data_IF_738548185269
#
_entry.id   IF_738548185269
#
_cell.length_a   1.000
_cell.length_b   1.000
_cell.length_c   1.000
_cell.angle_alpha   90.00
_cell.angle_beta   90.00
_cell.angle_gamma   90.00
#
_symmetry.space_group_name_H-M   'P 1'
#
loop_
_entity.id
_entity.type
_entity.pdbx_description
1 polymer ?
#
# COMPACT_ATOMS: atom_id res chain seq x y z
N UNK A 1 65.68 -81.96 -32.30
CA UNK A 1 64.00 -81.94 -32.02
C UNK A 1 63.78 -80.84 -32.04
N UNK A 2 62.84 -80.75 -33.05
CA UNK A 2 62.37 -78.70 -33.01
C UNK A 2 61.13 -78.94 -32.04
N UNK A 3 61.91 -77.38 -31.64
CA UNK A 3 61.31 -77.09 -29.79
C UNK A 3 59.74 -76.91 -30.45
N UNK A 4 58.54 -77.85 -29.86
CA UNK A 4 57.40 -77.58 -30.24
C UNK A 4 56.67 -75.85 -29.92
N UNK A 5 55.82 -75.84 -30.50
CA UNK A 5 55.10 -74.20 -30.45
C UNK A 5 54.32 -74.25 -28.94
N UNK A 6 54.60 -73.30 -28.21
CA UNK A 6 54.42 -73.02 -26.86
C UNK A 6 52.95 -72.36 -26.92
N UNK A 7 52.24 -72.03 -25.59
CA UNK A 7 50.98 -71.22 -25.65
C UNK A 7 51.45 -69.61 -25.57
N UNK A 8 52.72 -69.92 -24.52
CA UNK A 8 53.37 -68.71 -23.96
C UNK A 8 54.28 -68.12 -25.01
N UNK A 9 54.85 -68.51 -26.04
CA UNK A 9 55.43 -68.25 -27.52
C UNK A 9 54.38 -67.53 -28.32
N UNK A 10 53.44 -67.88 -28.38
CA UNK A 10 52.36 -67.30 -29.29
C UNK A 10 51.69 -66.26 -28.51
N UNK A 11 51.64 -66.42 -27.16
CA UNK A 11 50.67 -65.24 -26.53
C UNK A 11 51.75 -64.06 -26.51
N UNK A 12 52.79 -64.06 -26.33
CA UNK A 12 54.11 -62.89 -26.15
C UNK A 12 54.06 -62.55 -27.36
N UNK A 13 54.16 -63.19 -28.43
CA UNK A 13 54.35 -63.06 -29.81
C UNK A 13 52.87 -61.81 -30.37
N UNK A 14 51.85 -62.33 -30.00
CA UNK A 14 50.34 -61.46 -30.57
C UNK A 14 50.26 -60.66 -29.33
N UNK A 15 50.76 -60.35 -28.19
CA UNK A 15 50.85 -58.88 -27.51
C UNK A 15 51.49 -57.87 -27.91
N UNK A 16 52.92 -58.63 -28.81
CA UNK A 16 53.65 -57.67 -28.89
C UNK A 16 53.66 -57.25 -30.70
N UNK A 17 52.78 -57.91 -31.60
CA UNK A 17 52.25 -57.29 -32.81
C UNK A 17 50.74 -56.55 -32.38
N UNK A 18 49.92 -56.81 -31.42
CA UNK A 18 49.13 -55.89 -30.85
C UNK A 18 49.63 -54.94 -30.23
N UNK A 19 50.44 -54.46 -30.11
CA UNK A 19 51.57 -53.25 -29.27
C UNK A 19 51.89 -52.41 -30.61
N UNK A 20 52.11 -53.21 -31.76
CA UNK A 20 52.29 -52.55 -32.93
C UNK A 20 51.22 -52.31 -33.99
N UNK A 21 50.21 -52.03 -33.27
CA UNK A 21 48.94 -52.03 -34.28
C UNK A 21 48.90 -53.09 -35.13
N UNK A 22 49.17 -54.24 -35.31
CA UNK A 22 49.09 -54.89 -36.05
C UNK A 22 47.99 -56.17 -35.38
N UNK A 23 47.13 -56.67 -37.04
CA UNK A 23 46.33 -58.10 -35.79
C UNK A 23 47.44 -59.14 -36.20
N UNK A 24 46.77 -59.46 -35.10
CA UNK A 24 47.99 -60.84 -34.50
C UNK A 24 47.10 -62.23 -35.71
N UNK A 25 47.86 -62.37 -36.64
CA UNK A 25 47.74 -63.67 -37.85
C UNK A 25 48.33 -64.98 -37.56
N UNK A 26 47.86 -66.24 -37.95
CA UNK A 26 48.77 -67.12 -38.01
C UNK A 26 50.06 -67.07 -38.52
N UNK A 27 50.36 -66.61 -39.62
CA UNK A 27 51.68 -66.23 -40.58
C UNK A 27 52.70 -65.28 -40.14
N UNK A 28 51.96 -63.76 -39.16
CA UNK A 28 52.78 -63.20 -38.63
C UNK A 28 53.30 -63.93 -37.41
N UNK A 29 52.44 -64.12 -36.58
CA UNK A 29 53.17 -65.02 -35.47
C UNK A 29 54.39 -66.32 -36.01
N UNK A 30 54.16 -66.47 -37.19
CA UNK A 30 54.59 -67.82 -37.22
C UNK A 30 56.02 -67.94 -37.84
N UNK A 31 56.09 -66.78 -38.78
CA UNK A 31 57.15 -65.75 -39.10
C UNK A 31 57.96 -65.28 -37.89
N UNK A 32 57.15 -64.64 -36.80
CA UNK A 32 57.91 -64.02 -35.60
C UNK A 32 59.04 -65.12 -34.80
N UNK A 33 57.91 -65.96 -34.91
CA UNK A 33 58.31 -67.85 -34.26
C UNK A 33 59.70 -68.40 -34.84
N UNK A 34 59.77 -68.22 -36.07
CA UNK A 34 60.74 -69.01 -37.20
C UNK A 34 60.20 -70.23 -37.58
N UNK A 35 58.96 -70.72 -37.40
CA UNK A 35 58.40 -71.92 -37.77
C UNK A 35 57.45 -72.32 -37.05
N UNK A 36 56.58 -73.70 -37.23
CA UNK A 36 55.80 -74.11 -36.18
C UNK A 36 54.34 -74.79 -37.13
N UNK A 37 53.76 -75.69 -36.36
CA UNK A 37 52.74 -75.85 -37.63
C UNK A 37 51.50 -75.26 -36.70
N UNK A 38 50.99 -74.65 -38.00
CA UNK A 38 49.89 -73.59 -37.93
C UNK A 38 48.92 -73.96 -37.37
N UNK A 39 48.57 -75.00 -37.46
CA UNK A 39 47.13 -75.40 -36.39
C UNK A 39 47.38 -75.35 -35.17
N UNK A 40 48.57 -75.83 -34.64
CA UNK A 40 48.46 -75.27 -33.03
C UNK A 40 49.06 -73.98 -32.92
N UNK A 41 49.84 -73.30 -33.52
CA UNK A 41 49.32 -71.96 -33.58
C UNK A 41 48.36 -71.19 -33.65
N UNK A 42 46.99 -71.41 -34.77
CA UNK A 42 45.87 -71.29 -34.44
C UNK A 42 45.08 -71.16 -33.33
N UNK A 43 45.36 -72.64 -32.39
CA UNK A 43 44.45 -72.63 -31.39
C UNK A 43 45.06 -71.83 -30.45
N UNK A 44 46.34 -71.58 -30.18
CA UNK A 44 46.78 -70.66 -28.92
C UNK A 44 46.57 -69.17 -29.78
N UNK A 45 46.29 -68.84 -30.86
CA UNK A 45 46.20 -67.65 -31.16
C UNK A 45 44.61 -67.82 -30.50
N UNK A 46 43.53 -68.62 -31.14
CA UNK A 46 42.16 -68.91 -30.25
C UNK A 46 41.81 -68.16 -29.00
N UNK A 47 43.26 -68.63 -28.16
CA UNK A 47 42.39 -69.03 -26.96
C UNK A 47 42.88 -67.56 -26.82
N UNK A 48 44.02 -67.01 -26.89
CA UNK A 48 44.64 -65.19 -26.45
C UNK A 48 43.64 -64.33 -26.74
N UNK A 49 42.99 -65.02 -28.27
CA UNK A 49 41.77 -63.36 -28.78
C UNK A 49 40.55 -63.59 -27.87
N UNK A 50 40.17 -64.68 -27.91
CA UNK A 50 39.01 -64.76 -26.30
C UNK A 50 39.42 -64.14 -25.32
N UNK A 51 40.75 -64.35 -24.74
CA UNK A 51 40.97 -63.63 -23.53
C UNK A 51 41.09 -62.18 -23.54
N UNK A 52 42.09 -61.33 -24.82
CA UNK A 52 42.01 -60.27 -25.00
C UNK A 52 40.46 -59.42 -25.46
N UNK A 53 39.74 -60.24 -25.89
CA UNK A 53 38.23 -59.50 -26.65
C UNK A 53 37.61 -59.00 -25.27
N UNK A 54 37.72 -60.31 -24.15
CA UNK A 54 36.85 -60.15 -23.17
C UNK A 54 37.42 -58.97 -22.17
N UNK A 55 39.21 -58.36 -21.93
CA UNK A 55 39.17 -57.34 -21.65
C UNK A 55 39.15 -55.82 -22.19
N UNK A 56 38.75 -56.28 -23.05
CA UNK A 56 38.56 -55.12 -24.23
C UNK A 56 37.68 -54.79 -23.96
N UNK A 57 36.67 -55.85 -24.34
CA UNK A 57 34.93 -55.29 -23.91
C UNK A 57 34.91 -54.69 -22.15
N UNK A 58 35.61 -55.14 -21.21
CA UNK A 58 35.62 -54.70 -19.95
C UNK A 58 35.73 -53.09 -19.86
N UNK A 59 36.87 -52.96 -20.14
CA UNK A 59 37.54 -51.72 -20.82
C UNK A 59 36.69 -50.44 -21.30
N UNK A 60 35.87 -50.66 -22.48
CA UNK A 60 35.01 -50.18 -23.16
C UNK A 60 33.70 -50.24 -21.92
N UNK A 61 33.28 -51.15 -21.50
CA UNK A 61 32.37 -50.79 -20.36
C UNK A 61 32.30 -50.13 -19.23
N UNK A 62 33.73 -49.97 -18.53
CA UNK A 62 34.40 -48.75 -17.68
C UNK A 62 34.26 -47.92 -18.28
N UNK A 63 34.62 -47.37 -19.69
CA UNK A 63 34.66 -45.82 -20.42
C UNK A 63 33.02 -45.36 -20.68
N UNK A 64 32.32 -46.83 -20.97
CA UNK A 64 31.01 -45.92 -20.78
C UNK A 64 30.62 -45.41 -19.33
N UNK A 65 31.04 -46.26 -18.40
CA UNK A 65 30.29 -45.79 -17.14
C UNK A 65 31.11 -44.46 -16.73
N UNK A 66 32.11 -44.85 -16.71
CA UNK A 66 32.51 -42.90 -16.49
C UNK A 66 32.24 -41.75 -17.23
N UNK A 67 32.00 -42.14 -18.92
CA UNK A 67 31.25 -41.30 -19.36
C UNK A 67 29.93 -40.98 -18.93
N UNK A 68 28.95 -41.79 -18.41
CA UNK A 68 27.61 -41.63 -17.85
C UNK A 68 27.92 -40.94 -16.71
N UNK A 69 28.88 -41.67 -15.63
CA UNK A 69 28.78 -40.78 -14.37
C UNK A 69 29.23 -39.13 -14.55
N UNK A 70 30.47 -39.03 -16.18
CA UNK A 70 31.01 -37.60 -15.99
C UNK A 70 29.18 -36.86 -16.67
N UNK A 71 28.66 -37.47 -17.62
CA UNK A 71 27.53 -37.02 -17.98
C UNK A 71 26.38 -36.30 -16.91
N UNK A 72 26.22 -37.07 -15.86
CA UNK A 72 25.25 -37.14 -14.69
C UNK A 72 25.68 -35.81 -14.22
N UNK A 73 26.85 -35.84 -13.48
CA UNK A 73 27.60 -34.20 -12.79
C UNK A 73 27.19 -33.27 -13.50
N UNK A 74 27.82 -33.67 -14.98
CA UNK A 74 27.52 -32.16 -15.77
C UNK A 74 26.25 -31.92 -15.34
N UNK A 75 25.08 -32.13 -15.77
CA UNK A 75 23.57 -32.66 -15.41
C UNK A 75 23.23 -31.46 -14.68
N UNK A 76 23.76 -32.56 -13.13
CA UNK A 76 23.73 -31.97 -11.36
C UNK A 76 24.14 -30.52 -11.99
N UNK A 77 25.40 -30.46 -12.20
CA UNK A 77 25.90 -28.76 -12.41
C UNK A 77 24.58 -27.90 -12.98
N UNK A 78 24.47 -28.47 -14.50
CA UNK A 78 23.77 -27.25 -14.98
C UNK A 78 22.11 -26.90 -14.07
N UNK A 79 21.75 -27.62 -13.94
CA UNK A 79 20.44 -27.93 -12.86
C UNK A 79 20.76 -27.00 -12.18
N UNK A 80 21.67 -27.29 -10.75
CA UNK A 80 22.09 -26.37 -9.83
C UNK A 80 22.15 -24.63 -10.14
N UNK A 81 23.22 -24.53 -11.51
CA UNK A 81 23.18 -23.19 -11.80
C UNK A 81 21.78 -22.81 -12.04
N UNK A 82 21.19 -22.92 -12.88
CA UNK A 82 19.57 -22.85 -13.52
C UNK A 82 18.41 -22.58 -12.26
N UNK A 83 19.45 -23.57 -10.87
CA UNK A 83 18.24 -22.66 -9.60
C UNK A 83 19.11 -21.56 -8.83
N UNK A 84 20.15 -21.71 -9.08
CA UNK A 84 20.77 -20.45 -8.83
C UNK A 84 20.14 -19.23 -9.32
N UNK A 85 19.84 -19.03 -10.56
CA UNK A 85 19.83 -17.98 -11.51
C UNK A 85 18.30 -17.53 -11.22
N UNK A 86 17.37 -18.93 -10.91
CA UNK A 86 16.29 -18.69 -10.35
C UNK A 86 16.06 -17.94 -8.96
N UNK A 87 16.88 -17.97 -8.14
CA UNK A 87 16.79 -17.48 -6.71
C UNK A 87 17.14 -16.07 -6.75
N UNK A 88 18.50 -16.22 -7.59
CA UNK A 88 18.67 -14.68 -7.95
C UNK A 88 17.78 -13.84 -8.43
N UNK A 89 16.72 -14.18 -9.49
CA UNK A 89 15.79 -13.50 -9.88
C UNK A 89 14.51 -12.83 -8.79
N UNK A 90 13.97 -14.24 -8.00
CA UNK A 90 13.57 -14.19 -7.13
C UNK A 90 14.27 -13.11 -5.67
N UNK A 91 15.17 -13.09 -5.70
CA UNK A 91 16.05 -12.03 -4.70
C UNK A 91 15.87 -11.00 -5.31
N UNK A 92 16.45 -10.97 -6.49
CA UNK A 92 16.07 -9.12 -6.45
C UNK A 92 14.55 -8.63 -6.74
N UNK A 93 13.29 -10.01 -7.55
CA UNK A 93 11.99 -9.25 -7.39
C UNK A 93 12.07 -8.91 -5.95
N UNK A 94 12.35 -9.53 -5.24
CA UNK A 94 11.70 -9.17 -3.55
C UNK A 94 12.44 -7.83 -2.85
N UNK A 95 13.53 -7.84 -3.36
CA UNK A 95 14.33 -6.38 -3.18
C UNK A 95 13.55 -5.12 -4.03
N UNK A 96 13.20 -5.48 -5.21
CA UNK A 96 12.51 -4.30 -5.77
C UNK A 96 10.86 -4.45 -5.30
N UNK A 97 10.46 -4.89 -4.98
CA UNK A 97 8.95 -5.63 -4.08
C UNK A 97 9.35 -4.41 -2.66
N UNK A 98 10.35 -4.61 -1.53
CA UNK A 98 10.47 -4.26 -0.50
C UNK A 98 10.98 -2.75 -0.66
N UNK A 99 11.63 -2.25 -1.57
CA UNK A 99 11.98 -1.21 -1.95
C UNK A 99 10.85 -0.45 -2.51
N UNK A 100 9.64 -0.39 -3.25
CA UNK A 100 8.49 -0.16 -3.93
C UNK A 100 7.23 0.07 -2.02
N UNK A 101 7.42 -1.03 -1.69
CA UNK A 101 6.76 -0.90 -0.18
C UNK A 101 7.39 -0.39 0.50
N UNK A 102 8.43 0.04 0.54
CA UNK A 102 9.07 1.39 1.97
C UNK A 102 8.79 2.30 1.15
N UNK A 103 8.84 2.62 -0.44
CA UNK A 103 8.49 4.59 -0.75
C UNK A 103 6.58 4.27 -0.65
N UNK A 104 6.05 3.36 -0.74
CA UNK A 104 4.34 3.37 -0.29
C UNK A 104 4.27 3.27 0.89
N UNK A 105 5.14 3.16 2.10
CA UNK A 105 5.10 3.19 3.45
C UNK A 105 5.55 5.06 3.84
N UNK A 106 6.35 5.26 3.52
CA UNK A 106 6.93 6.83 3.31
C UNK A 106 5.99 7.66 2.85
N UNK A 107 5.35 7.75 1.81
CA UNK A 107 4.35 8.65 1.53
C UNK A 107 2.99 8.65 2.31
N UNK A 108 2.19 7.28 2.69
CA UNK A 108 1.67 7.19 3.71
C UNK A 108 1.50 7.86 4.56
N UNK A 109 2.86 7.68 5.55
CA UNK A 109 3.22 8.40 6.73
C UNK A 109 3.15 9.90 6.29
N UNK A 110 3.85 10.19 5.29
CA UNK A 110 3.36 11.80 5.12
C UNK A 110 1.99 12.36 4.98
N UNK A 111 1.34 11.59 4.26
CA UNK A 111 -0.39 11.39 4.19
C UNK A 111 -1.04 11.62 5.65
N UNK A 112 -0.64 11.03 6.40
CA UNK A 112 -1.01 10.98 7.54
C UNK A 112 -0.38 12.15 8.73
N UNK A 113 0.91 12.11 8.48
CA UNK A 113 1.03 13.90 9.01
C UNK A 113 0.68 14.75 8.63
N UNK A 114 0.30 14.99 7.25
CA UNK A 114 -0.89 15.95 7.04
C UNK A 114 -2.27 15.91 7.63
N UNK A 115 -2.88 15.10 7.37
CA UNK A 115 -3.95 14.84 8.00
C UNK A 115 -4.38 15.34 9.54
N UNK A 116 -2.85 14.87 10.49
CA UNK A 116 -3.02 14.83 11.82
C UNK A 116 -2.91 16.21 12.00
N UNK A 117 -1.54 16.90 11.69
CA UNK A 117 -1.68 18.69 11.16
C UNK A 117 -3.01 19.63 10.88
N UNK A 118 -3.74 19.09 9.84
CA UNK A 118 -5.21 19.70 9.76
C UNK A 118 -6.26 19.44 10.85
N UNK A 119 -5.83 17.72 11.17
CA UNK A 119 -7.04 17.56 12.30
C UNK A 119 -6.95 18.70 13.48
N UNK A 120 -5.66 19.18 13.67
CA UNK A 120 -5.28 19.94 15.30
C UNK A 120 -6.18 21.40 14.39
N UNK A 121 -5.78 22.13 13.02
CA UNK A 121 -6.18 23.06 12.79
C UNK A 121 -7.95 23.32 12.90
N UNK A 122 -8.55 22.16 12.59
CA UNK A 122 -10.28 21.90 12.76
C UNK A 122 -10.75 21.95 14.24
N UNK A 123 -9.33 21.27 15.14
CA UNK A 123 -10.15 21.40 16.70
C UNK A 123 -10.12 22.58 17.37
N UNK A 124 -8.93 23.48 16.70
CA UNK A 124 -8.48 24.87 17.55
C UNK A 124 -9.58 25.65 16.32
N UNK A 125 -10.13 25.17 15.48
CA UNK A 125 -11.34 26.10 14.89
C UNK A 125 -12.71 26.00 15.47
N UNK A 126 -12.71 24.48 15.86
CA UNK A 126 -13.95 24.56 16.69
C UNK A 126 -14.18 24.88 18.23
N UNK A 127 -12.70 24.96 18.68
CA UNK A 127 -13.00 25.72 19.89
C UNK A 127 -13.26 27.20 20.17
N UNK A 128 -12.24 27.41 19.11
CA UNK A 128 -12.54 29.19 18.83
C UNK A 128 -14.36 29.41 18.87
N UNK A 129 -15.02 28.81 17.66
CA UNK A 129 -16.11 28.61 17.99
C UNK A 129 -17.18 28.80 18.39
N UNK A 130 -16.69 27.45 19.24
CA UNK A 130 -17.08 27.02 20.72
C UNK A 130 -16.93 28.46 21.95
N UNK A 131 -16.09 28.96 22.16
CA UNK A 131 -15.86 29.86 23.16
C UNK A 131 -16.74 31.49 22.04
N UNK A 132 -16.40 31.53 21.16
CA UNK A 132 -17.35 32.50 20.41
C UNK A 132 -19.08 32.46 20.82
N UNK A 133 -19.82 31.03 20.82
CA UNK A 133 -20.83 30.75 20.73
C UNK A 133 -21.05 30.92 22.16
N UNK A 134 -20.80 30.45 23.02
CA UNK A 134 -20.58 30.55 24.94
C UNK A 134 -20.71 32.26 25.27
N UNK A 135 -19.36 32.96 24.50
CA UNK A 135 -19.87 34.81 24.39
C UNK A 135 -21.18 35.14 24.06
N UNK A 136 -21.76 34.68 22.95
CA UNK A 136 -22.86 35.24 22.61
C UNK A 136 -24.36 34.57 23.26
N UNK A 137 -24.35 33.56 23.67
CA UNK A 137 -25.00 33.20 24.90
C UNK A 137 -25.27 33.81 26.24
N UNK A 138 -23.75 34.42 26.66
CA UNK A 138 -24.01 34.91 27.91
C UNK A 138 -24.49 36.23 27.16
N UNK A 139 -24.13 37.27 26.79
CA UNK A 139 -24.34 38.72 26.28
C UNK A 139 -25.68 38.09 25.71
N UNK A 140 -26.49 37.54 25.28
CA UNK A 140 -27.91 37.15 24.49
C UNK A 140 -28.81 36.74 26.48
N UNK A 141 -28.18 36.44 27.28
CA UNK A 141 -29.31 36.19 28.55
C UNK A 141 -28.30 37.87 29.28
N UNK A 142 -27.22 38.50 28.77
CA UNK A 142 -27.62 39.71 30.08
C UNK A 142 -28.26 40.58 29.09
N UNK A 143 -29.19 40.90 28.22
CA UNK A 143 -30.14 41.50 27.15
C UNK A 143 -31.46 41.10 27.18
N UNK A 144 -31.05 39.59 27.98
CA UNK A 144 -32.64 39.07 28.56
C UNK A 144 -33.09 39.97 29.98
N UNK A 145 -32.23 39.83 30.74
CA UNK A 145 -31.88 40.23 32.11
C UNK A 145 -32.72 42.24 31.93
N UNK A 146 -31.68 42.71 30.99
CA UNK A 146 -32.13 44.09 30.83
C UNK A 146 -33.44 44.07 30.17
N UNK A 147 -33.75 43.44 29.21
CA UNK A 147 -35.23 43.44 29.35
C UNK A 147 -36.31 43.47 30.33
N UNK A 148 -36.09 42.43 30.97
CA UNK A 148 -36.79 41.63 31.96
C UNK A 148 -36.62 43.49 33.25
N UNK A 149 -35.68 43.86 33.33
CA UNK A 149 -36.32 45.02 34.18
C UNK A 149 -36.39 46.22 33.42
N UNK A 150 -36.07 46.17 32.29
CA UNK A 150 -37.05 47.63 31.39
C UNK A 150 -38.50 47.27 31.46
N UNK A 151 -38.64 46.35 31.29
CA UNK A 151 -40.50 45.68 31.39
C UNK A 151 -40.96 46.06 33.01
N UNK A 152 -40.21 45.95 33.77
CA UNK A 152 -40.20 46.03 35.54
C UNK A 152 -40.65 47.85 35.31
N UNK A 153 -39.61 47.98 35.19
CA UNK A 153 -39.73 50.08 34.89
C UNK A 153 -40.84 50.41 34.25
N UNK A 154 -41.22 49.82 33.01
CA UNK A 154 -42.65 50.29 32.61
C UNK A 154 -43.50 50.13 33.15
N UNK A 155 -44.20 48.34 33.89
CA UNK A 155 -45.12 48.57 34.56
C UNK A 155 -45.37 49.70 36.28
N UNK A 156 -43.76 49.75 36.72
CA UNK A 156 -44.06 51.11 38.06
C UNK A 156 -44.15 52.34 37.19
N UNK A 157 -43.99 52.78 35.78
CA UNK A 157 -43.93 53.80 35.50
C UNK A 157 -45.54 54.01 35.65
N UNK A 158 -46.65 52.95 34.84
CA UNK A 158 -47.46 52.85 34.56
C UNK A 158 -48.70 52.85 35.67
N UNK A 159 -47.85 52.14 37.07
CA UNK A 159 -48.55 52.37 38.56
C UNK A 159 -48.64 53.92 38.50
N UNK A 160 -47.30 54.84 38.93
CA UNK A 160 -47.10 55.76 39.21
C UNK A 160 -48.19 56.89 37.95
N UNK A 161 -48.74 56.54 36.84
CA UNK A 161 -49.12 57.24 36.02
C UNK A 161 -50.99 57.08 36.95
N UNK A 162 -51.08 56.13 37.20
CA UNK A 162 -52.57 55.63 37.49
C UNK A 162 -52.91 56.23 38.77
N UNK A 163 -51.68 56.04 39.68
CA UNK A 163 -51.71 57.22 40.67
C UNK A 163 -52.34 58.62 40.86
N UNK A 164 -51.19 59.06 39.44
CA UNK A 164 -51.28 60.55 39.42
C UNK A 164 -52.81 60.85 39.06
N UNK A 165 -53.28 60.32 37.87
CA UNK A 165 -54.88 60.47 37.19
C UNK A 165 -55.41 60.12 38.75
N UNK A 166 -55.54 58.98 39.62
CA UNK A 166 -56.39 59.03 40.75
C UNK A 166 -56.44 60.54 41.46
N UNK A 167 -55.30 60.99 41.54
CA UNK A 167 -55.15 62.28 42.80
C UNK A 167 -55.46 63.66 41.82
N UNK A 168 -55.20 63.47 40.34
CA UNK A 168 -55.86 64.40 39.68
C UNK A 168 -57.23 64.31 39.64
N UNK A 169 -58.20 63.13 39.51
CA UNK A 169 -59.63 63.19 39.45
C UNK A 169 -60.02 63.97 40.90
N UNK A 170 -59.53 63.23 42.16
CA UNK A 170 -59.52 63.45 43.32
C UNK A 170 -59.69 64.86 43.80
N UNK A 171 -58.32 65.61 43.10
CA UNK A 171 -58.50 67.27 43.25
C UNK A 171 -59.68 67.45 42.34
N UNK A 172 -60.08 67.28 41.09
CA UNK A 172 -61.12 67.58 40.09
C UNK A 172 -62.32 67.18 41.23
N UNK A 173 -62.56 66.23 41.69
CA UNK A 173 -64.19 66.04 42.26
C UNK A 173 -63.52 67.49 44.08
N UNK A 174 -62.71 67.60 44.17
CA UNK A 174 -62.52 68.66 45.70
C UNK A 174 -63.03 69.92 45.02
N UNK A 175 -62.62 70.65 43.99
CA UNK A 175 -63.06 71.55 42.96
C UNK A 175 -64.67 72.02 43.02
N UNK A 176 -64.87 70.51 42.07
CA UNK A 176 -66.68 70.23 41.89
C UNK A 176 -67.45 70.77 43.11
N UNK A 177 -67.09 69.85 44.84
CA UNK A 177 -68.01 70.03 45.58
C UNK A 177 -67.45 71.70 46.37
N UNK A 178 -66.54 71.83 45.89
CA UNK A 178 -66.24 73.66 46.82
C UNK A 178 -67.31 74.39 45.80
N UNK A 179 -67.55 73.84 44.21
CA UNK A 179 -68.40 74.69 43.51
C UNK A 179 -69.96 74.60 43.93
N UNK A 180 -69.97 72.98 44.16
CA UNK A 180 -71.45 72.61 44.51
C UNK A 180 -72.00 73.31 46.30
N UNK A 181 -70.92 73.65 46.90
CA UNK A 181 -71.58 74.63 48.39
C UNK A 181 -72.30 75.92 48.11
N UNK A 182 -72.27 76.49 47.01
CA UNK A 182 -73.07 77.37 46.65
C UNK A 182 -73.90 77.46 45.72
N UNK A 183 -75.26 77.00 45.90
CA UNK A 183 -76.68 76.99 45.88
C UNK A 183 -77.40 76.24 45.26
N UNK A 184 -78.42 75.25 45.49
CA UNK A 184 -79.02 74.38 44.79
C UNK A 184 -79.73 74.39 44.03
N UNK A 185 -80.35 73.06 43.70
CA UNK A 185 -81.79 72.65 43.15
C UNK A 185 -81.03 73.09 41.30
N UNK A 186 -81.48 71.90 41.13
CA UNK A 186 -82.68 71.55 40.12
C UNK A 186 -82.28 69.89 39.23
N UNK A 187 -83.40 68.61 39.69
CA UNK A 187 -83.72 67.33 38.76
C UNK A 187 -83.96 67.98 37.51
N UNK A 188 -83.68 66.99 36.49
CA UNK A 188 -84.64 66.67 35.10
C UNK A 188 -83.97 65.66 34.66
N UNK A 189 -84.95 64.53 34.67
CA UNK A 189 -85.09 62.95 33.55
C UNK A 189 -84.48 63.54 32.14
N UNK A 190 -84.09 62.00 31.42
CA UNK A 190 -84.54 61.92 30.28
C UNK A 190 -83.41 60.72 29.62
N UNK A 191 -83.81 59.87 28.99
CA UNK A 191 -84.19 59.75 27.92
C UNK A 191 -82.82 59.55 26.92
N UNK A 192 -82.49 58.46 25.77
CA UNK A 192 -82.79 57.67 25.28
C UNK A 192 -81.97 57.40 24.15
N UNK A 193 -82.14 56.36 23.02
CA UNK A 193 -81.36 56.16 21.74
C UNK A 193 -80.10 56.33 21.92
N UNK A 194 -79.51 54.72 21.42
CA UNK A 194 -79.59 54.41 19.88
C UNK A 194 -78.40 54.70 18.87
N UNK A 195 -77.54 53.90 18.81
CA UNK A 195 -76.74 53.81 17.35
C UNK A 195 -75.99 52.51 17.49
N UNK A 196 -76.31 51.44 16.96
CA UNK A 196 -76.50 50.90 15.61
C UNK A 196 -75.02 50.32 14.66
N UNK A 197 -74.88 48.84 14.93
CA UNK A 197 -73.43 48.57 14.33
C UNK A 197 -74.35 48.75 12.71
N UNK A 198 -73.10 48.94 11.61
CA UNK A 198 -72.91 47.74 10.29
C UNK A 198 -71.59 47.35 10.77
N UNK A 199 -71.92 46.32 9.76
CA UNK A 199 -70.74 45.50 9.00
C UNK A 199 -69.98 46.15 7.85
N UNK A 200 -68.76 46.10 7.75
CA UNK A 200 -67.89 45.86 6.57
C UNK A 200 -66.54 46.17 6.52
N UNK A 201 -65.43 45.03 6.72
CA UNK A 201 -64.89 44.56 5.40
C UNK A 201 -63.61 45.37 4.37
N UNK A 202 -62.60 44.59 4.65
CA UNK A 202 -61.30 44.63 3.84
C UNK A 202 -60.44 45.85 4.08
N UNK A 203 -59.29 44.87 4.43
CA UNK A 203 -57.79 44.15 3.51
C UNK A 203 -56.68 44.92 3.59
N UNK A 204 -55.90 43.76 4.88
CA UNK A 204 -54.21 44.07 4.20
C UNK A 204 -53.34 44.67 5.06
N UNK A 205 -52.31 44.34 5.89
CA UNK A 205 -50.91 43.55 5.96
C UNK A 205 -50.36 42.82 6.74
N UNK A 206 -49.71 42.21 6.27
CA UNK A 206 -48.70 41.26 6.95
C UNK A 206 -48.92 41.02 9.11
N UNK A 207 -48.07 40.13 9.01
CA UNK A 207 -47.14 40.19 9.91
C UNK A 207 -45.87 39.04 9.96
N UNK A 208 -44.67 39.67 9.78
CA UNK A 208 -43.68 38.86 10.46
C UNK A 208 -44.19 38.54 11.92
N UNK A 209 -44.01 37.65 12.59
CA UNK A 209 -42.98 37.24 14.29
C UNK A 209 -42.92 35.66 14.29
N UNK A 210 -41.36 35.68 14.61
CA UNK A 210 -40.47 34.48 15.15
C UNK A 210 -41.22 33.94 16.62
N UNK A 211 -41.20 32.57 17.09
CA UNK A 211 -40.64 32.74 18.33
C UNK A 211 -41.39 32.28 19.69
N UNK A 212 -41.75 31.40 19.97
CA UNK A 212 -40.44 29.74 20.45
C UNK A 212 -41.16 28.80 21.20
N UNK A 213 -39.78 28.20 22.09
CA UNK A 213 -40.17 27.37 22.41
C UNK A 213 -40.49 25.58 22.69
N UNK A 214 -40.05 24.51 22.49
CA UNK A 214 -38.71 24.14 22.86
C UNK A 214 -39.14 22.87 23.54
N UNK A 215 -38.13 21.82 23.15
CA UNK A 215 -37.68 20.49 24.15
C UNK A 215 -38.45 19.44 23.66
N UNK A 216 -37.68 18.24 23.78
CA UNK A 216 -37.41 17.39 23.84
C UNK A 216 -38.54 16.32 23.05
N UNK A 217 -37.12 14.68 22.02
CA UNK A 217 -37.54 13.57 23.00
C UNK A 217 -37.48 12.50 21.47
N UNK A 218 -36.40 11.45 21.12
CA UNK A 218 -36.68 10.38 20.41
C UNK A 218 -36.96 9.78 19.31
N UNK A 219 -35.65 9.59 18.62
CA UNK A 219 -35.34 8.60 17.83
C UNK A 219 -35.94 8.14 16.80
N UNK A 220 -35.55 7.72 15.44
CA UNK A 220 -34.66 6.64 15.51
C UNK A 220 -33.46 5.94 14.70
N UNK A 221 -33.15 4.69 15.26
CA UNK A 221 -32.84 3.70 14.68
C UNK A 221 -31.52 3.73 13.47
N UNK A 222 -30.37 3.89 14.04
CA UNK A 222 -29.56 2.35 13.55
C UNK A 222 -29.47 2.44 12.22
N UNK A 223 -28.32 2.55 11.04
CA UNK A 223 -27.82 1.73 10.24
C UNK A 223 -26.72 2.41 9.40
N UNK A 224 -25.34 1.89 9.76
CA UNK A 224 -24.19 2.52 9.06
C UNK A 224 -24.05 2.02 7.44
N UNK A 225 -24.11 2.27 6.42
CA UNK A 225 -24.01 2.14 5.37
C UNK A 225 -22.47 1.96 5.09
N UNK A 226 -21.73 0.77 5.63
CA UNK A 226 -20.75 -0.04 4.88
C UNK A 226 -20.14 0.77 3.54
N UNK A 227 -18.43 1.11 4.23
CA UNK A 227 -17.83 1.67 2.43
C UNK A 227 -17.58 0.21 1.56
N UNK A 228 -17.17 0.34 0.35
CA UNK A 228 -17.34 -0.41 -0.69
C UNK A 228 -15.76 -1.54 -0.42
N UNK A 229 -15.85 -2.41 -0.71
CA UNK A 229 -15.15 -3.26 -0.48
C UNK A 229 -13.93 -3.01 -1.36
N UNK A 230 -12.72 -3.57 -1.20
CA UNK A 230 -11.62 -3.77 -2.13
C UNK A 230 -11.45 -5.51 -2.42
N UNK A 231 -11.75 -5.65 -3.98
CA UNK A 231 -11.51 -7.04 -3.96
C UNK A 231 -10.08 -7.12 -4.50
N UNK A 232 -9.81 -8.17 -3.55
CA UNK A 232 -8.55 -9.16 -3.94
C UNK A 232 -8.65 -10.54 -4.44
N UNK A 233 -7.80 -10.71 -5.29
CA UNK A 233 -7.47 -12.06 -5.35
C UNK A 233 -8.55 -12.95 -6.69
N UNK A 234 -8.13 -13.04 -7.77
CA UNK A 234 -8.23 -14.44 -8.66
C UNK A 234 -6.76 -14.42 -9.46
N UNK A 235 -6.17 -15.26 -9.49
CA UNK A 235 -5.50 -15.97 -10.41
C UNK A 235 -5.95 -16.56 -11.71
N UNK A 236 -5.26 -15.71 -13.09
CA UNK A 236 -6.28 -17.23 -14.18
C UNK A 236 -5.09 -16.81 -15.13
N UNK A 237 -3.95 -17.53 -15.43
CA UNK A 237 -3.30 -17.72 -16.33
C UNK A 237 -3.68 -19.33 -16.61
N UNK A 238 -3.42 -19.93 -17.67
CA UNK A 238 -2.79 -19.35 -19.21
C UNK A 238 -3.99 -20.00 -20.20
N UNK A 239 -3.76 -19.31 -21.60
CA UNK A 239 -3.58 -19.45 -22.40
C UNK A 239 -3.99 -19.16 -23.69
N UNK A 240 -3.23 -18.94 -24.86
CA UNK A 240 -3.57 -18.46 -26.38
C UNK A 240 -2.25 -17.85 -27.34
N UNK A 241 -1.04 -18.49 -27.21
CA UNK A 241 -0.59 -18.34 -28.77
C UNK A 241 -1.64 -17.48 -30.01
N UNK A 242 -0.59 -16.81 -30.26
CA UNK A 242 -0.81 -16.66 -32.20
C UNK A 242 0.15 -15.25 -32.24
N UNK A 243 0.94 -15.65 -32.92
CA UNK A 243 2.31 -15.25 -33.94
C UNK A 243 1.07 -14.34 -34.83
N UNK A 244 1.55 -13.41 -35.18
CA UNK A 244 1.72 -12.21 -36.66
C UNK A 244 2.33 -11.30 -36.36
N UNK A 245 3.98 -11.37 -36.95
CA UNK A 245 4.70 -10.41 -38.34
C UNK A 245 3.83 -9.12 -38.61
N UNK A 246 4.85 -8.40 -38.98
CA UNK A 246 4.91 -7.61 -39.71
C UNK A 246 4.24 -6.37 -39.13
N UNK A 247 4.63 -4.98 -38.79
CA UNK A 247 5.00 -3.88 -40.09
C UNK A 247 5.90 -2.93 -39.83
N UNK A 248 6.45 -2.00 -40.80
CA UNK A 248 7.44 -1.33 -40.60
C UNK A 248 7.30 0.21 -40.60
N UNK A 249 7.59 0.99 -39.62
CA UNK A 249 7.42 2.16 -39.80
C UNK A 249 8.77 2.60 -38.97
N UNK A 250 10.10 3.34 -39.98
CA UNK A 250 10.79 4.46 -40.05
C UNK A 250 9.77 5.71 -39.27
N UNK A 251 10.39 6.35 -38.15
CA UNK A 251 10.93 7.77 -38.65
C UNK A 251 11.28 8.16 -37.18
N UNK A 252 12.36 8.74 -37.16
CA UNK A 252 12.67 10.42 -35.86
C UNK A 252 12.45 9.94 -34.47
N UNK A 253 14.12 9.67 -34.19
CA UNK A 253 14.67 10.58 -33.10
C UNK A 253 14.49 11.79 -32.86
N UNK A 254 13.91 12.24 -31.75
CA UNK A 254 14.76 13.74 -31.26
C UNK A 254 15.95 13.37 -30.57
N UNK A 255 16.77 14.34 -30.26
CA UNK A 255 18.04 14.41 -29.79
C UNK A 255 17.73 14.81 -28.21
N UNK A 256 18.22 13.21 -27.34
CA UNK A 256 18.61 13.95 -25.99
C UNK A 256 19.97 14.82 -25.71
N UNK A 257 19.97 15.40 -25.04
CA UNK A 257 21.14 16.20 -24.62
C UNK A 257 21.63 15.12 -23.30
N UNK A 258 22.88 14.87 -24.01
CA UNK A 258 24.15 13.70 -22.54
C UNK A 258 23.84 14.70 -21.07
N UNK A 259 24.05 14.32 -20.16
CA UNK A 259 23.32 14.89 -18.86
C UNK A 259 25.15 14.71 -18.64
N UNK A 260 25.38 15.79 -17.75
CA UNK A 260 26.67 16.14 -17.03
C UNK A 260 27.15 14.92 -16.35
N UNK A 261 28.62 15.07 -16.73
CA UNK A 261 29.31 14.22 -15.74
C UNK A 261 29.86 14.09 -14.05
N UNK A 262 29.47 13.52 -13.46
CA UNK A 262 29.52 13.48 -11.81
C UNK A 262 31.23 13.54 -11.89
N UNK A 263 31.24 14.50 -11.09
CA UNK A 263 32.62 14.91 -10.47
C UNK A 263 33.31 14.20 -9.65
N UNK A 264 34.24 14.00 -10.09
CA UNK A 264 35.15 12.44 -9.15
C UNK A 264 35.10 13.47 -7.85
N UNK A 265 34.84 12.25 -6.66
CA UNK A 265 34.78 12.97 -4.94
C UNK A 265 36.37 12.84 -4.75
N UNK A 266 37.12 13.71 -3.91
CA UNK A 266 38.10 14.05 -3.76
C UNK A 266 38.80 12.63 -3.11
N UNK A 267 40.13 12.25 -3.26
CA UNK A 267 40.70 11.18 -2.70
C UNK A 267 40.82 11.53 -1.51
N UNK A 268 40.75 10.61 -0.02
CA UNK A 268 40.94 10.27 1.04
C UNK A 268 42.54 10.57 1.39
N UNK A 269 42.48 11.16 1.87
CA UNK A 269 44.46 11.64 2.45
C UNK A 269 44.53 10.72 3.26
N UNK A 270 45.50 9.74 2.43
CA UNK A 270 46.34 8.39 3.47
C UNK A 270 46.69 9.29 4.67
N UNK A 271 45.91 8.97 5.99
CA UNK A 271 45.94 9.09 7.50
C UNK A 271 47.36 8.45 7.59
N UNK A 272 48.26 9.20 8.41
CA UNK A 272 49.97 8.73 9.00
C UNK A 272 49.52 7.53 9.22
N UNK A 273 50.39 6.30 9.30
CA UNK A 273 50.89 5.13 10.57
C UNK A 273 51.61 5.02 11.20
N UNK A 274 50.42 5.77 12.80
CA UNK A 274 51.41 5.99 14.22
C UNK A 274 51.58 4.24 14.74
N UNK A 275 52.47 3.88 14.67
CA UNK A 275 53.44 2.69 15.28
C UNK A 275 53.51 3.14 16.74
N UNK A 276 52.62 1.88 17.54
CA UNK A 276 52.57 1.89 18.49
C UNK A 276 54.29 1.23 18.87
N UNK A 277 54.23 1.73 20.09
CA UNK A 277 54.97 1.34 21.55
C UNK A 277 56.13 0.30 21.63
N UNK A 278 57.37 0.63 21.41
CA UNK A 278 58.57 0.09 22.06
C UNK A 278 58.19 -0.83 23.75
N UNK A 279 58.28 -2.02 23.89
CA UNK A 279 58.21 -2.92 24.92
C UNK A 279 59.48 -3.42 25.35
N UNK A 280 59.50 -2.39 26.72
CA UNK A 280 61.03 -2.60 27.68
C UNK A 280 61.41 -3.78 28.28
N UNK A 281 62.21 -4.45 28.17
CA UNK A 281 62.14 -5.46 29.05
C UNK A 281 61.59 -5.54 30.50
#
# INVERSE_FOLDING_TARGET
MPSGVTKQGVWKIAEALTREEQIPSVISVRSQLGGGNPHTIATHLASWRAAHIEEQSLFHTEKEVLMAAQEEMEQERAELMEEIERLDGDLEKARKELSTSTHALDVARKGAERVETQSKIQEQQLKEVREKAEKLVERNQALQIEIAALKERTVHIDALRALIEKLQGELASLARSKETAKEPTKESDAKDGMAQRPMAEQKATAPENATGAGSSSAGPVTTPSRPPATPMASGQTPKGTQTKEGEEAQKKTPAITAPPKPSSPPSPAFGKSERPGTIRK
#
